data_IF_099017294248
#
_entry.id   IF_099017294248
#
_cell.length_a   1.000
_cell.length_b   1.000
_cell.length_c   1.000
_cell.angle_alpha   90.00
_cell.angle_beta   90.00
_cell.angle_gamma   90.00
#
_symmetry.space_group_name_H-M   'P 1'
#
loop_
_entity.id
_entity.type
_entity.pdbx_description
1 polymer ?
#
# COMPACT_ATOMS: atom_id res chain seq x y z
N UNK A 1 -11.88 -5.56 -15.33
CA UNK A 1 -11.89 -7.05 -14.51
C UNK A 1 -13.60 -7.20 -14.39
N UNK A 2 -14.09 -7.58 -14.26
CA UNK A 2 -15.54 -8.38 -13.96
C UNK A 2 -15.95 -7.98 -12.13
N UNK A 3 -17.28 -8.49 -12.08
CA UNK A 3 -16.97 -7.91 -10.28
C UNK A 3 -17.01 -9.37 -9.93
N UNK A 4 -17.37 -10.48 -10.74
CA UNK A 4 -17.65 -12.07 -10.36
C UNK A 4 -15.77 -12.53 -10.32
N UNK A 5 -15.12 -12.16 -11.12
CA UNK A 5 -13.18 -12.11 -11.11
C UNK A 5 -13.42 -11.91 -10.19
N UNK A 6 -13.82 -9.98 -9.29
CA UNK A 6 -12.96 -9.64 -8.51
C UNK A 6 -13.43 -10.96 -6.79
N UNK A 7 -14.84 -11.15 -6.80
CA UNK A 7 -15.08 -11.87 -5.68
C UNK A 7 -14.18 -13.59 -5.88
N UNK A 8 -13.62 -13.73 -6.91
CA UNK A 8 -12.98 -14.96 -7.38
C UNK A 8 -11.44 -14.76 -7.24
N UNK A 9 -10.93 -13.54 -7.19
CA UNK A 9 -9.82 -13.38 -6.54
C UNK A 9 -9.74 -13.31 -5.15
N UNK A 10 -10.55 -12.57 -4.54
CA UNK A 10 -11.06 -12.18 -3.16
C UNK A 10 -11.01 -13.39 -2.30
N UNK A 11 -11.81 -14.76 -3.00
CA UNK A 11 -11.62 -16.18 -2.08
C UNK A 11 -10.31 -16.15 -1.76
N UNK A 12 -9.58 -16.29 -3.20
CA UNK A 12 -7.86 -17.13 -2.99
C UNK A 12 -7.36 -15.81 -2.22
N UNK A 13 -7.54 -14.74 -1.98
CA UNK A 13 -6.49 -13.29 -1.39
C UNK A 13 -7.18 -14.23 0.28
N UNK A 14 -8.36 -14.31 0.61
CA UNK A 14 -8.47 -15.37 1.81
C UNK A 14 -8.22 -15.96 2.51
N UNK A 15 -8.18 -17.06 1.21
CA UNK A 15 -7.38 -18.44 1.59
C UNK A 15 -6.13 -18.27 2.03
N UNK A 16 -5.20 -17.47 1.04
CA UNK A 16 -3.74 -17.22 1.45
C UNK A 16 -3.52 -16.56 2.31
N UNK A 17 -4.39 -15.48 2.78
CA UNK A 17 -4.26 -14.58 4.39
C UNK A 17 -4.53 -15.69 5.28
N UNK A 18 -5.38 -16.47 5.32
CA UNK A 18 -5.96 -17.15 6.34
C UNK A 18 -4.48 -18.38 6.60
N UNK A 19 -3.91 -18.76 5.52
CA UNK A 19 -3.17 -20.24 5.45
C UNK A 19 -1.76 -19.37 6.11
N UNK A 20 -1.80 -18.06 5.95
CA UNK A 20 -0.28 -16.84 6.31
C UNK A 20 -0.64 -17.10 8.01
N UNK A 21 -1.70 -16.58 8.72
CA UNK A 21 -1.93 -16.42 9.69
C UNK A 21 -1.86 -18.17 10.85
N UNK A 22 -2.91 -18.68 10.25
CA UNK A 22 -2.37 -20.28 10.50
C UNK A 22 -1.06 -20.66 10.66
N UNK A 23 -0.84 -20.74 9.83
CA UNK A 23 0.67 -20.61 9.79
C UNK A 23 2.06 -20.26 10.85
N UNK A 24 1.91 -18.83 11.02
CA UNK A 24 2.07 -18.50 12.68
C UNK A 24 1.86 -18.69 13.78
N UNK A 25 0.45 -19.10 13.53
CA UNK A 25 -0.54 -19.55 15.08
C UNK A 25 -1.13 -20.34 14.45
N UNK A 26 -0.78 -21.78 14.57
CA UNK A 26 -1.51 -23.25 14.04
C UNK A 26 -2.51 -23.44 15.18
N UNK A 27 -2.33 -23.28 16.75
CA UNK A 27 -3.57 -23.00 17.09
C UNK A 27 -4.94 -22.70 16.46
N UNK A 28 -4.81 -22.03 15.49
CA UNK A 28 -6.00 -21.20 14.96
C UNK A 28 -6.31 -22.29 13.69
N UNK A 29 -5.97 -22.62 13.52
CA UNK A 29 -6.16 -24.10 12.69
C UNK A 29 -7.15 -24.99 12.48
N UNK A 30 -8.24 -24.79 13.76
CA UNK A 30 -9.13 -25.64 14.66
C UNK A 30 -10.39 -25.16 13.52
N UNK A 31 -11.57 -26.18 13.12
CA UNK A 31 -12.41 -25.52 12.34
C UNK A 31 -13.41 -25.03 12.92
N UNK A 32 -13.93 -23.92 12.23
CA UNK A 32 -14.29 -22.76 12.48
C UNK A 32 -13.94 -21.72 13.21
N UNK A 33 -12.76 -22.02 13.32
CA UNK A 33 -11.40 -20.61 14.08
C UNK A 33 -11.18 -19.56 13.04
N UNK A 34 -11.33 -19.92 11.48
CA UNK A 34 -11.61 -18.72 10.62
C UNK A 34 -12.93 -17.93 10.67
N UNK A 35 -12.69 -16.40 10.95
CA UNK A 35 -13.57 -15.30 10.86
C UNK A 35 -14.62 -15.06 9.35
N UNK A 36 -15.62 -15.62 8.93
CA UNK A 36 -16.49 -14.77 7.71
C UNK A 36 -15.94 -13.49 7.85
N UNK A 37 -15.85 -12.89 7.09
CA UNK A 37 -15.56 -11.59 6.73
C UNK A 37 -16.39 -11.07 5.52
N UNK A 38 -17.11 -10.09 6.01
CA UNK A 38 -17.95 -9.36 4.69
C UNK A 38 -16.89 -8.02 3.87
N UNK A 39 -17.39 -8.02 3.12
CA UNK A 39 -16.52 -7.34 1.82
C UNK A 39 -17.32 -5.98 2.08
N UNK A 40 -15.89 -5.22 2.70
CA UNK A 40 -16.83 -3.36 2.62
C UNK A 40 -16.14 -2.85 1.45
N UNK A 41 -15.32 -2.79 0.86
CA UNK A 41 -14.85 -2.80 -0.52
C UNK A 41 -13.70 -3.74 -0.93
N UNK A 42 -13.55 -3.35 -2.33
CA UNK A 42 -11.96 -3.54 -2.81
C UNK A 42 -11.21 -2.83 -2.56
N UNK A 43 -10.19 -2.39 -1.99
CA UNK A 43 -9.67 -1.28 -1.53
C UNK A 43 -8.15 -0.99 -2.29
N UNK A 44 -8.47 0.36 -2.93
CA UNK A 44 -6.63 1.01 -3.06
C UNK A 44 -5.72 0.29 -1.91
N UNK A 45 -4.71 0.18 -1.76
CA UNK A 45 -4.13 -0.08 -0.82
C UNK A 45 -3.68 1.26 -0.09
N UNK A 46 -3.91 2.38 -1.02
CA UNK A 46 -3.28 3.55 -0.21
C UNK A 46 -4.21 4.65 0.12
N UNK A 47 -5.69 3.85 -0.03
CA UNK A 47 -7.26 4.46 0.48
C UNK A 47 -7.93 4.04 1.27
N UNK A 48 -7.41 3.17 2.20
CA UNK A 48 -8.22 2.52 3.02
C UNK A 48 -7.43 2.64 4.69
N UNK A 49 -6.77 3.55 4.95
CA UNK A 49 -5.69 3.53 6.05
C UNK A 49 -6.84 3.96 7.48
N UNK A 50 -7.46 5.21 6.89
CA UNK A 50 -8.64 5.34 8.47
C UNK A 50 -9.73 4.49 8.74
N UNK A 51 -9.92 3.59 7.69
CA UNK A 51 -10.71 2.46 7.89
C UNK A 51 -10.08 1.35 8.89
N UNK A 52 -8.84 1.53 8.23
CA UNK A 52 -8.08 0.25 8.82
C UNK A 52 -7.46 0.56 10.15
N UNK A 53 -7.17 1.51 10.71
CA UNK A 53 -6.78 2.01 11.54
C UNK A 53 -8.07 1.90 12.80
N UNK A 54 -9.02 2.46 12.06
CA UNK A 54 -10.58 2.14 13.07
C UNK A 54 -10.78 0.80 13.32
N UNK A 55 -10.75 0.26 12.45
CA UNK A 55 -10.86 -1.68 12.64
C UNK A 55 -9.91 -2.00 13.24
N UNK A 56 -8.75 -1.72 13.72
CA UNK A 56 -7.30 -2.08 14.71
C UNK A 56 -7.92 -1.53 16.07
N UNK A 57 -8.09 -0.16 15.96
CA UNK A 57 -8.92 0.28 17.11
C UNK A 57 -9.73 -0.35 17.73
N UNK A 58 -11.12 -0.39 16.82
CA UNK A 58 -12.20 -1.19 17.59
C UNK A 58 -11.82 -2.83 17.86
N UNK A 59 -10.78 -3.51 17.21
CA UNK A 59 -10.39 -4.56 17.67
C UNK A 59 -8.99 -4.39 19.13
N UNK A 60 -9.46 -3.22 19.72
CA UNK A 60 -8.19 -3.33 21.06
C UNK A 60 -6.79 -3.16 21.07
N UNK A 61 -6.43 -2.68 19.41
CA UNK A 61 -5.30 -2.41 18.92
C UNK A 61 -4.92 -0.96 18.77
N UNK A 62 -4.68 0.39 19.61
CA UNK A 62 -4.81 1.91 19.01
C UNK A 62 -3.72 1.57 17.66
N UNK A 63 -4.19 2.17 16.80
CA UNK A 63 -3.84 2.45 15.40
C UNK A 63 -3.98 3.72 14.94
N UNK A 64 -3.24 4.33 14.08
CA UNK A 64 -3.45 5.61 13.32
C UNK A 64 -2.98 5.64 12.21
N UNK A 65 -3.83 5.95 11.09
CA UNK A 65 -3.77 6.19 10.02
C UNK A 65 -2.19 6.99 9.20
N UNK A 66 -1.53 6.63 8.49
CA UNK A 66 -0.22 7.09 7.59
C UNK A 66 -0.52 6.52 5.89
N UNK A 67 -0.10 7.45 5.65
CA UNK A 67 0.04 7.61 4.03
C UNK A 67 0.64 6.04 3.32
N UNK A 68 -0.63 4.87 2.86
CA UNK A 68 -0.38 3.52 2.39
C UNK A 68 0.00 2.27 3.87
N UNK A 69 -0.90 2.78 5.17
CA UNK A 69 -1.31 1.87 5.89
C UNK A 69 -1.38 2.50 7.18
N UNK A 70 -0.87 1.55 8.35
CA UNK A 70 -0.91 1.84 9.58
C UNK A 70 -0.28 1.96 10.38
N UNK A 71 0.08 2.85 11.17
CA UNK A 71 1.08 2.69 12.80
C UNK A 71 0.24 2.61 13.74
N UNK A 72 0.88 1.51 15.07
CA UNK A 72 0.53 1.55 16.30
C UNK A 72 1.05 2.51 17.24
N UNK A 73 0.96 3.20 17.88
CA UNK A 73 1.53 4.04 18.54
C UNK A 73 1.84 3.40 20.11
N UNK A 74 3.08 3.14 20.79
CA UNK A 74 3.44 2.09 21.62
C UNK A 74 3.41 0.93 21.49
N UNK A 75 3.39 0.75 19.88
CA UNK A 75 3.90 -0.99 19.18
C UNK A 75 2.77 -1.90 19.49
N UNK A 76 2.97 -2.99 18.95
CA UNK A 76 1.57 -3.88 19.11
C UNK A 76 2.46 -5.42 19.36
N UNK A 77 1.92 -6.29 20.45
CA UNK A 77 2.43 -7.59 20.50
C UNK A 77 2.09 -8.27 19.57
N UNK A 78 2.85 -9.16 18.71
CA UNK A 78 2.56 -10.63 17.84
C UNK A 78 1.76 -11.41 18.88
N UNK A 79 0.26 -11.95 18.52
CA UNK A 79 -0.52 -12.96 19.33
C UNK A 79 -1.61 -13.49 18.70
N UNK A 80 -2.01 -14.53 18.94
CA UNK A 80 -3.16 -14.93 18.13
C UNK A 80 -4.66 -13.95 17.50
N UNK A 81 -4.35 -13.40 18.78
CA UNK A 81 -5.53 -12.38 18.59
C UNK A 81 -5.14 -11.11 18.11
N UNK A 82 -4.12 -10.76 17.80
CA UNK A 82 -3.49 -9.91 16.57
C UNK A 82 -3.63 -10.54 15.11
N UNK A 83 -2.74 -11.52 14.95
CA UNK A 83 -3.41 -12.24 13.81
C UNK A 83 -4.84 -12.08 13.43
N UNK A 84 -5.59 -12.58 14.31
CA UNK A 84 -7.43 -12.45 14.05
C UNK A 84 -7.90 -11.02 13.58
N UNK A 85 -6.89 -10.32 14.17
CA UNK A 85 -7.73 -9.05 13.82
C UNK A 85 -7.02 -7.94 12.89
N UNK A 86 -5.71 -9.03 12.41
CA UNK A 86 -4.67 -8.49 11.29
C UNK A 86 -6.31 -9.03 10.26
N UNK A 87 -5.76 -10.29 10.26
CA UNK A 87 -6.99 -11.04 8.80
C UNK A 87 -8.17 -10.47 8.80
N UNK A 88 -9.20 -10.19 10.04
CA UNK A 88 -10.20 -9.42 9.69
C UNK A 88 -10.25 -8.44 8.99
N UNK A 89 -9.25 -7.41 9.83
CA UNK A 89 -9.41 -5.73 9.07
C UNK A 89 -9.33 -5.97 7.67
N UNK A 90 -7.77 -6.35 7.16
CA UNK A 90 -7.69 -6.36 6.09
C UNK A 90 -8.59 -7.54 5.20
N UNK A 91 -8.83 -8.48 5.33
CA UNK A 91 -10.41 -8.97 5.03
C UNK A 91 -11.63 -8.10 4.85
N UNK A 92 -11.62 -7.15 5.20
CA UNK A 92 -12.55 -5.91 4.57
C UNK A 92 -12.47 -5.07 3.91
N UNK A 93 -11.06 -4.93 3.57
CA UNK A 93 -10.85 -4.35 2.36
C UNK A 93 -9.76 -5.15 1.73
N UNK A 94 -10.34 -5.89 1.08
CA UNK A 94 -9.49 -6.76 -0.17
C UNK A 94 -8.52 -6.06 -1.07
N UNK A 95 -7.42 -6.49 -1.18
CA UNK A 95 -6.86 -5.03 -2.71
C UNK A 95 -7.76 -5.29 -3.61
N UNK A 96 -7.87 -4.31 -4.33
CA UNK A 96 -8.46 -4.44 -5.92
C UNK A 96 -7.40 -5.24 -6.79
N UNK A 97 -7.66 -6.33 -7.15
CA UNK A 97 -6.26 -7.17 -8.16
C UNK A 97 -5.97 -6.41 -9.39
N UNK A 98 -6.77 -5.40 -10.14
CA UNK A 98 -6.10 -4.50 -10.68
C UNK A 98 -4.88 -3.63 -10.48
N UNK A 99 -4.66 -3.47 -8.56
CA UNK A 99 -3.77 -2.30 -8.48
C UNK A 99 -2.62 -3.30 -8.20
N UNK A 100 -2.82 -4.97 -8.22
CA UNK A 100 -1.52 -5.81 -7.88
C UNK A 100 -1.06 -6.00 -9.12
N UNK A 101 -1.56 -5.58 -10.19
CA UNK A 101 -0.83 -5.73 -11.38
C UNK A 101 0.27 -4.77 -11.65
N UNK A 102 1.60 -5.59 -12.15
CA UNK A 102 2.80 -5.23 -12.56
C UNK A 102 2.23 -3.63 -13.60
N UNK A 103 2.58 -2.04 -13.17
CA UNK A 103 2.37 -1.75 -13.71
C UNK A 103 2.89 -1.85 -15.59
N UNK A 104 2.52 -1.19 -16.10
CA UNK A 104 2.85 -1.36 -17.94
C UNK A 104 3.76 -0.32 -18.07
N UNK A 105 4.48 -0.66 -19.31
CA UNK A 105 5.54 0.63 -19.87
C UNK A 105 4.91 1.62 -20.33
N UNK A 106 3.70 1.91 -20.09
CA UNK A 106 3.11 3.10 -20.45
C UNK A 106 3.03 4.10 -19.31
N UNK A 107 2.40 3.04 -18.28
CA UNK A 107 2.44 3.59 -16.85
C UNK A 107 3.55 3.79 -16.19
N UNK A 108 4.73 2.95 -16.22
CA UNK A 108 5.82 3.23 -15.66
C UNK A 108 6.51 4.57 -16.45
N UNK A 109 6.03 4.74 -17.81
CA UNK A 109 6.73 6.03 -18.82
C UNK A 109 6.18 7.52 -17.88
N UNK A 110 4.79 7.07 -17.44
CA UNK A 110 3.43 8.45 -16.83
C UNK A 110 4.51 8.61 -15.45
N UNK A 111 4.77 7.75 -15.08
CA UNK A 111 5.60 7.83 -13.70
C UNK A 111 6.90 8.60 -13.38
N UNK A 112 7.39 7.87 -14.44
CA UNK A 112 8.96 8.68 -14.66
C UNK A 112 8.93 9.89 -15.68
N UNK A 113 7.72 10.34 -15.75
CA UNK A 113 7.22 11.92 -16.43
C UNK A 113 7.32 12.47 -15.20
N UNK A 114 6.05 12.29 -14.76
CA UNK A 114 5.87 12.75 -13.76
C UNK A 114 6.60 13.38 -12.48
N UNK A 115 7.74 12.04 -12.30
CA UNK A 115 9.10 12.14 -11.27
C UNK A 115 9.64 13.33 -11.27
N UNK A 116 10.29 13.68 -12.52
CA UNK A 116 11.11 14.06 -13.40
C UNK A 116 10.60 15.55 -13.96
N UNK A 117 9.64 15.56 -14.18
CA UNK A 117 9.02 16.89 -14.90
C UNK A 117 7.91 17.80 -13.80
N UNK A 118 7.57 17.19 -12.87
CA UNK A 118 6.64 17.99 -12.08
C UNK A 118 7.43 17.61 -10.60
N UNK A 119 7.20 16.42 -9.73
CA UNK A 119 7.46 16.15 -8.79
C UNK A 119 8.20 16.06 -7.81
N UNK A 120 10.19 16.08 -8.73
CA UNK A 120 11.47 16.78 -7.85
C UNK A 120 11.26 18.20 -7.88
N UNK A 121 10.77 18.85 -9.42
CA UNK A 121 11.05 20.09 -9.40
C UNK A 121 10.28 20.60 -8.14
N UNK A 122 9.32 19.95 -7.69
CA UNK A 122 8.04 20.60 -6.65
C UNK A 122 9.24 20.28 -5.18
N UNK A 123 9.55 19.75 -5.05
CA UNK A 123 10.18 19.14 -3.79
C UNK A 123 11.63 20.04 -3.77
N UNK A 124 12.49 20.20 -5.44
CA UNK A 124 13.44 21.29 -4.86
C UNK A 124 13.18 22.87 -4.84
N UNK A 125 11.52 22.89 -5.53
CA UNK A 125 11.41 24.64 -4.65
C UNK A 125 10.93 24.21 -3.29
N UNK A 126 10.42 23.83 -2.62
CA UNK A 126 10.82 23.67 -0.90
C UNK A 126 12.47 23.32 -0.62
N UNK A 127 13.32 23.68 -1.18
CA UNK A 127 14.60 23.62 -0.73
C UNK A 127 15.27 21.94 -0.53
N UNK A 128 14.61 20.93 -0.72
CA UNK A 128 14.57 19.75 -0.73
C UNK A 128 15.83 18.90 -2.13
N UNK A 129 16.42 18.24 -1.24
CA UNK A 129 17.76 17.82 -2.65
C UNK A 129 16.92 16.60 -2.99
N UNK A 130 16.64 16.30 -4.25
CA UNK A 130 16.35 14.88 -5.05
C UNK A 130 17.54 14.75 -5.83
N UNK A 131 17.50 13.01 -5.59
CA UNK A 131 18.46 12.48 -6.38
C UNK A 131 18.12 12.15 -8.19
N UNK A 132 19.29 11.84 -8.70
CA UNK A 132 19.08 12.19 -10.12
C UNK A 132 18.75 10.60 -10.39
N UNK A 133 17.60 10.20 -11.21
CA UNK A 133 16.70 9.08 -11.80
C UNK A 133 18.09 8.63 -13.18
N UNK A 134 17.24 7.20 -13.08
CA UNK A 134 17.19 6.95 -14.32
C UNK A 134 17.29 7.30 -15.41
N UNK A 135 17.72 6.93 -17.10
CA UNK A 135 16.65 7.59 -17.94
C UNK A 135 15.36 6.66 -18.28
N UNK A 136 14.11 7.28 -18.82
CA UNK A 136 13.14 6.63 -19.54
C UNK A 136 13.41 4.95 -19.72
N UNK A 137 14.07 4.81 -20.52
CA UNK A 137 13.55 3.96 -20.97
C UNK A 137 14.94 2.53 -19.89
N UNK A 138 15.79 3.00 -19.08
CA UNK A 138 16.42 2.33 -18.46
C UNK A 138 15.08 1.94 -17.07
N UNK A 139 14.57 2.62 -16.64
CA UNK A 139 13.50 2.76 -15.44
C UNK A 139 12.60 2.06 -15.72
N UNK A 140 11.93 1.95 -16.94
CA UNK A 140 10.51 1.21 -17.54
C UNK A 140 11.18 -0.33 -17.39
N UNK A 141 12.73 -1.00 -18.23
CA UNK A 141 12.78 -1.74 -18.36
C UNK A 141 13.47 -2.79 -16.92
N UNK A 142 14.07 -1.86 -16.25
CA UNK A 142 14.52 -2.68 -15.00
C UNK A 142 13.78 -2.20 -13.46
N UNK A 143 12.23 -1.81 -13.77
CA UNK A 143 11.42 -1.55 -12.55
C UNK A 143 11.33 -2.44 -11.41
N UNK A 144 10.69 -3.73 -12.30
CA UNK A 144 10.40 -5.38 -11.69
C UNK A 144 11.66 -6.19 -11.63
N UNK A 145 12.68 -5.59 -11.91
CA UNK A 145 13.72 -6.10 -12.06
C UNK A 145 14.13 -6.82 -9.95
N UNK A 146 14.96 -7.67 -9.68
CA UNK A 146 15.18 -7.91 -7.71
C UNK A 146 16.51 -6.67 -8.11
N UNK A 147 15.82 -6.21 -6.92
CA UNK A 147 17.04 -5.02 -6.65
C UNK A 147 16.88 -3.74 -7.39
N UNK A 148 15.89 -3.67 -8.27
CA UNK A 148 15.85 -2.56 -8.87
C UNK A 148 16.35 -1.23 -8.53
N UNK A 149 17.13 -0.27 -8.81
CA UNK A 149 17.59 1.21 -8.33
C UNK A 149 16.59 2.11 -9.06
N UNK A 150 15.76 1.67 -9.85
CA UNK A 150 14.64 2.51 -10.74
C UNK A 150 14.00 2.63 -9.58
N UNK A 151 13.18 1.53 -9.17
CA UNK A 151 11.97 1.26 -8.21
C UNK A 151 12.18 2.15 -6.91
N UNK A 152 13.95 1.65 -6.36
CA UNK A 152 14.32 2.45 -4.97
C UNK A 152 13.94 3.89 -5.38
N UNK A 153 14.69 4.45 -6.99
CA UNK A 153 14.57 5.54 -6.66
C UNK A 153 12.99 6.54 -6.90
N UNK A 154 12.32 5.79 -7.27
CA UNK A 154 10.95 6.56 -7.49
C UNK A 154 9.89 6.56 -5.82
N UNK A 155 10.56 5.72 -5.29
CA UNK A 155 10.12 5.58 -4.34
C UNK A 155 11.19 6.55 -3.00
N UNK A 156 12.30 6.89 -3.73
CA UNK A 156 12.80 7.53 -2.72
C UNK A 156 12.57 8.95 -2.38
N UNK A 157 12.47 9.24 -0.76
CA UNK A 157 11.54 10.58 -0.64
C UNK A 157 13.13 11.28 0.07
N UNK A 158 13.31 12.45 -0.16
CA UNK A 158 13.96 13.47 0.50
C UNK A 158 13.87 13.35 2.04
N UNK A 159 14.61 13.50 2.92
CA UNK A 159 14.41 13.93 4.39
C UNK A 159 13.75 15.31 4.52
N UNK A 160 12.68 14.97 4.81
CA UNK A 160 11.64 16.08 5.30
C UNK A 160 11.46 16.74 6.60
N UNK A 161 11.82 17.50 6.70
CA UNK A 161 11.62 18.07 8.21
C UNK A 161 10.40 18.27 8.61
N UNK A 162 10.28 17.98 10.28
CA UNK A 162 8.92 17.76 10.84
C UNK A 162 7.92 19.04 10.47
N UNK A 163 8.62 19.89 10.56
CA UNK A 163 7.44 21.40 10.70
C UNK A 163 6.82 21.82 9.46
N UNK A 164 7.32 21.21 8.30
CA UNK A 164 6.21 21.87 6.96
C UNK A 164 6.37 20.40 6.28
N UNK A 165 6.26 19.46 6.97
CA UNK A 165 5.71 17.89 6.40
C UNK A 165 4.69 17.78 5.63
N UNK A 166 3.61 17.81 6.50
CA UNK A 166 2.17 17.48 5.81
C UNK A 166 2.11 19.02 4.49
N UNK A 167 2.27 20.02 4.49
CA UNK A 167 2.20 20.85 3.70
C UNK A 167 2.99 20.41 2.12
N UNK A 168 4.25 19.96 2.52
CA UNK A 168 4.70 19.77 1.27
C UNK A 168 4.42 18.49 0.59
N UNK A 169 3.81 17.13 1.79
CA UNK A 169 3.45 15.94 0.70
C UNK A 169 2.11 16.53 0.41
N UNK A 170 1.34 17.75 0.65
CA UNK A 170 0.02 17.80 0.24
C UNK A 170 0.39 18.51 -1.16
N UNK A 171 1.41 19.90 -1.06
CA UNK A 171 1.82 20.04 -2.58
C UNK A 171 2.76 19.75 -3.49
N UNK A 172 3.15 18.70 -3.32
CA UNK A 172 4.24 17.67 -4.02
C UNK A 172 3.93 16.18 -3.47
N UNK A 173 2.82 15.81 -4.02
CA UNK A 173 2.11 14.05 -3.69
C UNK A 173 3.62 13.17 -3.87
N UNK A 174 3.15 12.35 -4.10
CA UNK A 174 4.23 11.03 -4.40
C UNK A 174 4.04 10.30 -5.50
N UNK A 175 2.58 10.36 -6.26
CA UNK A 175 1.97 9.93 -7.48
C UNK A 175 0.75 10.53 -7.98
N UNK A 176 0.59 10.35 -9.01
CA UNK A 176 -0.54 11.44 -9.28
C UNK A 176 -1.56 10.06 -9.40
N UNK A 177 -2.30 9.43 -8.46
CA UNK A 177 -2.94 7.96 -8.04
C UNK A 177 -4.36 8.01 -9.33
N UNK A 178 -4.56 9.45 -9.73
CA UNK A 178 -5.86 8.75 -10.53
C UNK A 178 -5.97 8.39 -12.08
N UNK A 179 -4.45 8.74 -12.81
CA UNK A 179 -3.89 8.55 -13.48
C UNK A 179 -3.30 6.82 -13.71
N UNK A 180 -2.74 6.65 -12.61
CA UNK A 180 -2.82 4.43 -12.33
C UNK A 180 -3.44 4.03 -12.80
N UNK A 181 -4.37 4.29 -11.71
CA UNK A 181 -5.30 3.22 -11.55
C UNK A 181 -6.63 3.53 -11.39
N UNK A 182 -7.43 4.68 -12.45
CA UNK A 182 -8.21 5.10 -12.64
C UNK A 182 -9.16 5.32 -12.01
N UNK A 183 -10.54 6.00 -12.11
CA UNK A 183 -11.39 7.56 -11.17
C UNK A 183 -12.25 5.60 -10.31
#
# INVERSE_FOLDING_TARGET
MTMEQKLEFRQQWLDAEWQSVVQQWPELAEEDARPTVELVSFGDPLGGDEFLAQCFTDAGYPAVAEEGGVSFPGGVQASPQYGLAHYVCYSKFTPDPLMLRDWNDDQLGLLWEYLTQWRNPCLESFGLVTSEGPDRASFINEFFTDGSEARAWAFSDPTIGSDNRDDILAACPSLPREHFYGS
#
